data_IF_646159225315
#
_entry.id   IF_646159225315
#
_cell.length_a   1.000
_cell.length_b   1.000
_cell.length_c   1.000
_cell.angle_alpha   90.00
_cell.angle_beta   90.00
_cell.angle_gamma   90.00
#
_symmetry.space_group_name_H-M   'P 1'
#
loop_
_entity.id
_entity.type
_entity.pdbx_description
1 polymer ?
#
# COMPACT_ATOMS: atom_id res chain seq x y z
N UNK A 1 30.53 17.78 15.85
CA UNK A 1 29.51 17.21 16.22
C UNK A 1 28.13 17.10 15.55
N UNK A 2 27.87 16.49 15.09
CA UNK A 2 26.68 16.14 14.15
C UNK A 2 25.45 16.36 15.31
N UNK A 3 24.85 16.70 15.36
CA UNK A 3 23.81 17.04 16.83
C UNK A 3 23.12 15.85 16.03
N UNK A 4 22.93 14.64 17.43
CA UNK A 4 21.71 13.55 17.36
C UNK A 4 20.69 13.81 16.46
N UNK A 5 20.22 13.73 15.38
CA UNK A 5 19.19 13.94 14.90
C UNK A 5 17.81 13.56 16.21
N UNK A 6 16.83 14.40 16.53
CA UNK A 6 15.62 13.61 17.66
C UNK A 6 15.37 12.47 16.70
N UNK A 7 15.55 11.22 17.89
CA UNK A 7 14.91 10.16 16.95
C UNK A 7 12.84 10.35 16.84
N UNK A 8 12.63 10.06 15.52
CA UNK A 8 11.46 10.46 15.28
C UNK A 8 10.52 9.21 14.60
N UNK A 9 11.57 8.11 14.73
CA UNK A 9 10.29 6.75 14.50
C UNK A 9 9.24 6.55 15.14
N UNK A 10 8.93 7.09 16.39
CA UNK A 10 7.76 7.06 16.61
C UNK A 10 6.48 7.54 15.50
N UNK A 11 6.59 9.29 15.34
CA UNK A 11 5.89 10.15 14.80
C UNK A 11 5.69 9.41 13.30
N UNK A 12 6.74 8.72 12.75
CA UNK A 12 6.87 8.59 11.42
C UNK A 12 5.85 7.07 11.30
N UNK A 13 5.87 6.08 12.27
CA UNK A 13 4.87 5.32 12.55
C UNK A 13 3.57 5.46 12.41
N UNK A 14 3.27 6.59 13.34
CA UNK A 14 2.07 7.01 14.30
C UNK A 14 1.62 7.54 12.28
N UNK A 15 2.30 8.50 11.76
CA UNK A 15 1.53 8.97 10.56
C UNK A 15 1.47 7.91 9.57
N UNK A 16 2.40 7.09 8.96
CA UNK A 16 2.54 5.61 8.39
C UNK A 16 1.38 4.92 7.86
N UNK A 17 1.17 4.75 9.88
CA UNK A 17 -0.19 4.10 9.79
C UNK A 17 -1.27 4.99 10.33
N UNK A 18 -1.18 5.94 9.65
CA UNK A 18 -2.31 7.03 9.66
C UNK A 18 -3.33 7.00 11.48
N UNK A 19 -2.04 6.72 12.41
CA UNK A 19 -3.04 6.66 13.50
C UNK A 19 -3.67 7.73 14.04
N UNK A 20 -3.35 9.09 13.79
CA UNK A 20 -4.50 10.33 13.65
C UNK A 20 -5.81 10.30 13.67
N UNK A 21 -6.18 9.53 12.71
CA UNK A 21 -7.54 9.38 12.46
C UNK A 21 -8.52 8.17 13.47
N UNK A 22 -9.37 8.17 13.35
CA UNK A 22 -10.27 7.56 14.82
C UNK A 22 -10.89 6.16 13.44
N UNK A 23 -10.33 5.28 13.36
CA UNK A 23 -11.19 4.21 12.50
C UNK A 23 -12.35 4.09 12.55
N UNK A 24 -12.88 3.73 14.39
CA UNK A 24 -13.78 3.46 14.73
C UNK A 24 -14.91 4.38 14.20
N UNK A 25 -14.88 5.23 14.30
CA UNK A 25 -15.63 6.76 14.22
C UNK A 25 -15.83 6.32 12.47
N UNK A 26 -14.77 6.98 11.75
CA UNK A 26 -15.14 6.28 10.12
C UNK A 26 -16.04 4.76 10.29
N UNK A 27 -15.70 3.77 10.61
CA UNK A 27 -16.43 2.46 10.48
C UNK A 27 -17.85 2.81 10.52
N UNK A 28 -18.12 3.09 11.67
CA UNK A 28 -19.44 3.83 12.16
C UNK A 28 -20.41 4.50 11.16
N UNK A 29 -19.63 5.74 10.46
CA UNK A 29 -20.07 6.55 9.04
C UNK A 29 -20.53 5.93 7.99
N UNK A 30 -19.46 5.27 7.55
CA UNK A 30 -20.04 4.92 6.34
C UNK A 30 -20.83 3.16 6.49
N UNK A 31 -20.86 2.56 7.79
CA UNK A 31 -21.62 1.95 7.91
C UNK A 31 -23.53 2.34 8.24
N UNK A 32 -23.46 3.87 8.60
CA UNK A 32 -25.01 4.28 8.93
C UNK A 32 -24.98 4.78 7.08
N UNK A 33 -24.65 5.11 6.13
CA UNK A 33 -24.72 5.70 4.79
C UNK A 33 -24.80 4.54 4.16
N UNK A 34 -23.92 3.27 3.72
CA UNK A 34 -23.68 1.95 2.98
C UNK A 34 -24.22 0.74 3.93
N UNK A 35 -25.45 0.28 3.65
CA UNK A 35 -26.26 -1.16 3.97
C UNK A 35 -24.65 -2.07 3.69
N UNK A 36 -24.68 -2.29 2.39
CA UNK A 36 -23.37 -3.24 2.20
C UNK A 36 -22.38 -2.86 2.73
N UNK A 37 -21.57 -1.81 2.99
CA UNK A 37 -20.57 -1.54 4.08
C UNK A 37 -20.85 -2.56 5.12
N UNK A 38 -22.31 -1.87 6.50
CA UNK A 38 -22.53 -2.42 7.32
C UNK A 38 -22.63 -3.67 7.22
N UNK A 39 -23.02 -4.34 6.50
CA UNK A 39 -22.56 -6.12 6.46
C UNK A 39 -21.62 -6.91 6.39
N UNK A 40 -20.76 -5.95 5.81
CA UNK A 40 -19.04 -7.15 5.29
C UNK A 40 -18.09 -6.65 6.23
N UNK A 41 -18.32 -5.22 6.39
CA UNK A 41 -17.05 -4.53 7.16
C UNK A 41 -16.80 -5.02 9.05
N UNK A 42 -17.77 -5.37 9.39
CA UNK A 42 -17.66 -6.73 11.12
C UNK A 42 -16.19 -7.75 10.61
N UNK A 43 -15.97 -7.99 9.30
CA UNK A 43 -15.15 -9.12 9.45
C UNK A 43 -13.66 -8.65 8.54
N UNK A 44 -13.75 -7.86 8.22
CA UNK A 44 -12.30 -6.78 8.42
C UNK A 44 -12.29 -5.71 9.28
N UNK A 45 -12.46 -6.04 10.30
CA UNK A 45 -11.66 -4.59 10.91
C UNK A 45 -10.37 -4.36 11.14
N UNK A 46 -9.97 -2.93 11.49
CA UNK A 46 -8.45 -3.10 11.74
C UNK A 46 -8.28 -2.20 9.88
N UNK A 47 -8.36 -2.92 8.90
CA UNK A 47 -8.16 -2.19 7.74
C UNK A 47 -7.82 -0.79 7.51
N UNK A 48 -6.28 -0.39 7.70
CA UNK A 48 -6.00 1.67 7.68
C UNK A 48 -5.37 1.72 6.30
N UNK A 49 -5.77 2.81 5.62
CA UNK A 49 -4.96 3.02 4.90
C UNK A 49 -3.90 3.66 5.27
N UNK A 50 -2.01 3.02 4.46
CA UNK A 50 -0.88 3.67 4.65
C UNK A 50 -0.95 4.97 4.13
N UNK A 51 -0.01 5.87 4.93
CA UNK A 51 0.27 7.36 4.25
C UNK A 51 1.73 7.27 3.59
N UNK A 52 1.82 6.71 2.81
CA UNK A 52 3.41 6.38 1.86
C UNK A 52 4.13 7.34 1.64
N UNK A 53 5.27 7.16 1.00
CA UNK A 53 5.88 8.39 -0.02
C UNK A 53 5.12 8.54 -1.07
N UNK A 54 5.19 9.62 -1.71
CA UNK A 54 4.48 9.74 -3.02
C UNK A 54 5.32 9.33 -4.13
N UNK A 55 6.47 9.25 -4.41
CA UNK A 55 7.27 8.83 -5.50
C UNK A 55 7.80 7.57 -5.06
N UNK A 56 7.72 6.87 -4.06
CA UNK A 56 7.47 5.03 -3.89
C UNK A 56 6.08 4.75 -4.34
N UNK A 57 5.14 5.12 -3.66
CA UNK A 57 3.59 4.95 -4.24
C UNK A 57 3.30 4.94 -5.67
N UNK A 58 3.84 6.26 -6.56
CA UNK A 58 3.98 6.50 -8.15
C UNK A 58 5.01 5.25 -8.72
N UNK A 59 5.89 4.78 -8.17
CA UNK A 59 6.70 4.08 -8.89
C UNK A 59 5.84 2.24 -8.62
N UNK A 60 5.84 2.23 -7.69
CA UNK A 60 5.08 0.95 -6.67
C UNK A 60 3.24 0.11 -7.64
N UNK A 61 2.56 1.91 -8.22
CA UNK A 61 1.75 1.48 -8.99
C UNK A 61 1.73 1.58 -10.71
N UNK A 62 2.83 1.92 -10.97
CA UNK A 62 3.30 1.89 -12.17
C UNK A 62 3.87 0.71 -12.78
N UNK A 63 4.07 -0.14 -11.62
CA UNK A 63 4.29 -1.49 -11.51
C UNK A 63 3.16 -2.63 -11.75
N UNK A 64 2.22 -1.85 -11.23
CA UNK A 64 1.35 -2.66 -10.59
C UNK A 64 0.54 -2.92 -11.91
N UNK A 65 0.06 -1.80 -12.59
CA UNK A 65 -0.20 -1.82 -14.20
C UNK A 65 -0.47 -3.28 -14.73
N UNK A 66 -1.53 -3.47 -14.88
CA UNK A 66 -2.15 -4.98 -15.85
C UNK A 66 -0.49 -6.20 -14.84
N UNK A 67 -1.12 -6.47 -13.64
CA UNK A 67 0.37 -7.40 -13.12
C UNK A 67 -0.22 -7.85 -11.79
N UNK A 68 0.66 -8.63 -11.23
CA UNK A 68 -0.16 -9.70 -9.80
C UNK A 68 0.76 -9.33 -8.31
N UNK A 69 0.19 -9.10 -7.60
CA UNK A 69 0.97 -9.00 -6.12
C UNK A 69 2.02 -9.38 -6.43
N UNK A 70 2.35 -10.70 -6.39
CA UNK A 70 3.46 -11.41 -6.21
C UNK A 70 4.94 -10.78 -7.10
N UNK A 71 4.48 -10.63 -8.49
CA UNK A 71 5.30 -10.34 -9.32
C UNK A 71 5.74 -9.09 -8.93
N UNK A 72 4.90 -8.13 -8.59
CA UNK A 72 4.82 -6.37 -8.39
C UNK A 72 5.90 -6.42 -7.01
N UNK A 73 5.97 -7.37 -5.76
CA UNK A 73 6.55 -7.08 -4.78
C UNK A 73 7.96 -7.36 -4.78
N UNK A 74 8.15 -9.09 -6.07
CA UNK A 74 9.07 -8.76 -6.81
C UNK A 74 10.00 -7.76 -7.63
N UNK A 75 9.42 -6.99 -8.60
CA UNK A 75 9.77 -6.13 -9.04
C UNK A 75 10.28 -4.93 -7.93
N UNK A 76 9.82 -4.57 -7.27
CA UNK A 76 10.12 -3.48 -6.56
C UNK A 76 11.14 -3.74 -5.41
N UNK A 77 11.64 -4.90 -4.66
CA UNK A 77 12.57 -5.61 -4.53
C UNK A 77 14.01 -5.52 -5.70
N UNK A 78 13.50 -5.81 -6.45
CA UNK A 78 14.57 -5.60 -7.17
C UNK A 78 15.14 -4.12 -7.85
N UNK A 79 13.85 -3.48 -7.63
CA UNK A 79 14.22 -2.05 -7.40
C UNK A 79 15.39 -1.06 -6.91
N UNK A 80 14.76 -1.59 -5.40
CA UNK A 80 15.73 -0.90 -4.18
C UNK A 80 16.69 -2.04 -3.86
N UNK A 81 17.24 -2.87 -4.41
CA UNK A 81 18.33 -3.69 -4.52
C UNK A 81 18.97 -2.95 -5.70
N UNK A 82 19.15 -2.79 -6.23
CA UNK A 82 19.39 -2.01 -7.95
C UNK A 82 20.11 -1.01 -8.30
N UNK A 83 18.85 0.36 -7.62
CA UNK A 83 18.97 1.44 -7.22
C UNK A 83 18.87 2.21 -6.15
N UNK A 84 18.18 1.46 -4.96
CA UNK A 84 18.34 1.61 -3.80
C UNK A 84 19.42 2.32 -3.01
N UNK A 85 19.57 3.38 -2.33
CA UNK A 85 20.65 3.36 -1.32
C UNK A 85 20.83 2.06 -0.12
N UNK A 86 21.75 1.58 0.29
CA UNK A 86 21.93 0.68 1.31
C UNK A 86 21.70 0.93 2.77
N UNK A 87 20.89 0.67 3.54
CA UNK A 87 20.34 1.08 4.88
C UNK A 87 21.37 0.17 5.46
N UNK A 88 21.36 -1.20 5.24
CA UNK A 88 22.39 -1.90 6.05
C UNK A 88 22.03 -3.25 6.05
N UNK A 89 22.48 -4.18 6.98
CA UNK A 89 22.06 -5.80 6.97
C UNK A 89 21.47 -6.08 8.41
N UNK A 90 20.46 -7.09 8.24
CA UNK A 90 19.81 -8.17 9.33
C UNK A 90 20.69 -9.46 8.69
N UNK A 91 21.10 -10.18 9.63
CA UNK A 91 21.87 -11.30 9.57
C UNK A 91 22.30 -11.45 7.50
N UNK A 92 22.22 -12.03 6.92
CA UNK A 92 22.54 -12.07 5.89
C UNK A 92 21.82 -11.34 4.32
N UNK A 93 20.17 -11.01 5.07
CA UNK A 93 19.74 -10.13 4.33
C UNK A 93 20.08 -8.77 4.35
N UNK A 94 20.26 -7.96 2.94
CA UNK A 94 20.75 -6.68 2.49
C UNK A 94 19.53 -5.57 2.27
N UNK A 95 19.24 -4.90 3.05
CA UNK A 95 18.47 -3.81 3.00
C UNK A 95 18.67 -2.65 2.35
N UNK A 96 17.56 -2.21 0.81
CA UNK A 96 18.20 -1.10 0.17
C UNK A 96 17.02 -0.23 1.10
N UNK A 97 16.88 1.20 0.89
CA UNK A 97 15.98 2.02 0.78
C UNK A 97 15.17 2.04 -0.81
N UNK A 98 14.14 2.47 -1.06
CA UNK A 98 13.44 2.93 -2.27
C UNK A 98 14.44 3.97 -2.87
N UNK A 99 14.51 3.63 -4.14
CA UNK A 99 15.54 4.85 -5.23
C UNK A 99 15.09 5.80 -5.38
N UNK A 100 15.84 7.41 -5.39
CA UNK A 100 15.57 8.36 -5.40
C UNK A 100 15.17 8.78 -7.05
N UNK A 101 14.20 9.44 -7.49
CA UNK A 101 14.17 9.70 -8.57
C UNK A 101 15.34 10.18 -9.21
N UNK A 102 16.60 11.00 -9.25
CA UNK A 102 17.62 11.02 -9.73
C UNK A 102 18.40 9.53 -10.15
N UNK A 103 18.32 8.81 -9.45
CA UNK A 103 18.77 7.11 -8.98
C UNK A 103 18.58 6.39 -10.51
N UNK A 104 16.95 7.22 -10.94
CA UNK A 104 16.17 6.63 -11.96
C UNK A 104 16.39 7.46 -13.37
N UNK A 105 17.11 8.31 -13.58
CA UNK A 105 16.84 9.31 -14.65
C UNK A 105 18.27 8.60 -15.94
N UNK A 106 19.50 7.59 -15.29
CA UNK A 106 20.37 7.50 -16.35
C UNK A 106 20.03 6.87 -17.63
N UNK A 107 20.78 7.05 -18.72
CA UNK A 107 20.77 6.87 -19.87
C UNK A 107 20.18 4.91 -19.84
N UNK A 108 20.75 4.30 -18.99
CA UNK A 108 20.85 2.60 -19.43
C UNK A 108 19.86 2.15 -18.47
N UNK A 109 19.08 2.79 -17.78
CA UNK A 109 18.04 2.53 -16.31
C UNK A 109 17.20 1.68 -17.65
N UNK A 110 16.73 2.19 -18.50
CA UNK A 110 15.35 1.49 -18.94
C UNK A 110 16.32 0.14 -19.28
N UNK A 111 17.19 0.16 -19.83
CA UNK A 111 17.92 -1.44 -20.43
C UNK A 111 17.94 -1.99 -19.82
N UNK A 112 18.42 -1.60 -18.51
CA UNK A 112 18.78 -2.81 -17.14
C UNK A 112 17.23 -3.47 -16.66
N UNK A 113 16.40 -2.36 -16.50
CA UNK A 113 14.98 -2.72 -15.78
C UNK A 113 14.30 -3.38 -16.86
N UNK A 114 14.22 -3.75 -17.67
CA UNK A 114 14.11 -4.64 -18.96
C UNK A 114 14.52 -5.79 -18.78
N UNK A 115 15.75 -6.25 -18.65
CA UNK A 115 17.16 -6.97 -18.07
C UNK A 115 16.11 -7.52 -16.75
N UNK A 116 15.89 -6.91 -16.07
CA UNK A 116 15.40 -7.40 -14.65
C UNK A 116 13.91 -7.74 -14.72
N UNK A 117 13.54 -7.77 -15.78
CA UNK A 117 12.05 -8.10 -16.27
C UNK A 117 10.60 -7.12 -15.91
N UNK A 118 10.88 -6.10 -15.69
CA UNK A 118 10.06 -4.84 -16.00
C UNK A 118 8.81 -4.84 -16.83
N UNK A 119 9.89 -5.31 -17.97
CA UNK A 119 9.08 -5.39 -19.25
C UNK A 119 8.80 -3.91 -20.35
N UNK A 120 7.37 -3.50 -20.41
CA UNK A 120 7.71 -2.25 -21.14
C UNK A 120 7.17 -1.06 -19.90
N UNK A 121 7.24 -1.73 -18.86
CA UNK A 121 7.23 -0.45 -17.26
C UNK A 121 8.42 -0.11 -17.65
N UNK A 122 9.32 -0.59 -17.93
CA UNK A 122 10.41 -0.11 -17.96
C UNK A 122 10.59 1.48 -18.21
N UNK A 123 10.20 1.57 -19.60
CA UNK A 123 9.96 2.68 -20.25
C UNK A 123 9.64 3.85 -18.96
N UNK A 124 8.19 3.29 -19.05
CA UNK A 124 7.53 4.58 -17.97
C UNK A 124 7.88 4.95 -16.86
N UNK A 125 8.73 3.83 -15.86
CA UNK A 125 9.63 4.22 -14.79
C UNK A 125 10.79 5.30 -15.14
N UNK A 126 12.04 4.57 -16.15
CA UNK A 126 12.98 6.18 -16.86
C UNK A 126 12.26 7.04 -17.21
N UNK A 127 11.03 7.45 -17.97
CA UNK A 127 10.60 8.77 -18.73
C UNK A 127 9.77 9.29 -17.35
N UNK A 128 8.70 8.73 -16.61
CA UNK A 128 8.87 9.10 -15.29
C UNK A 128 9.90 10.31 -14.40
N UNK A 129 10.97 9.21 -14.04
CA UNK A 129 11.79 9.79 -13.56
C UNK A 129 12.67 10.87 -14.01
N UNK A 130 12.74 10.77 -15.55
CA UNK A 130 13.05 11.59 -16.61
C UNK A 130 12.40 12.97 -16.20
N UNK A 131 10.93 13.13 -16.21
CA UNK A 131 9.95 14.02 -16.22
C UNK A 131 9.96 14.75 -15.21
N UNK A 132 10.13 13.94 -13.92
CA UNK A 132 10.24 14.72 -12.27
C UNK A 132 11.34 15.30 -11.58
N UNK A 133 12.26 14.92 -12.44
CA UNK A 133 13.71 15.25 -12.19
C UNK A 133 13.76 16.90 -12.46
N UNK A 134 13.51 16.50 -13.93
CA UNK A 134 13.98 17.74 -15.01
C UNK A 134 13.00 18.72 -15.63
N UNK A 135 11.75 18.21 -15.85
CA UNK A 135 10.38 18.96 -16.24
C UNK A 135 9.99 19.36 -14.71
N UNK A 136 9.67 19.23 -13.69
CA UNK A 136 8.76 19.20 -12.50
C UNK A 136 9.99 20.43 -11.65
N UNK A 137 9.31 21.51 -11.16
CA UNK A 137 9.86 22.04 -10.03
C UNK A 137 10.27 21.35 -8.90
N UNK A 138 10.97 21.37 -8.00
CA UNK A 138 11.49 20.95 -6.75
C UNK A 138 10.36 21.25 -5.60
N UNK A 139 9.83 20.06 -5.12
CA UNK A 139 8.57 20.14 -4.12
C UNK A 139 7.53 19.43 -4.66
N UNK A 140 7.37 19.38 -6.14
CA UNK A 140 6.55 19.16 -6.52
C UNK A 140 4.89 17.96 -6.31
N UNK A 141 5.61 16.70 -5.48
CA UNK A 141 4.46 16.34 -4.72
C UNK A 141 4.21 16.61 -3.79
N UNK A 142 4.83 17.59 -2.84
CA UNK A 142 4.42 17.98 -1.81
C UNK A 142 3.37 19.10 -2.42
N UNK A 143 3.11 20.03 -3.25
CA UNK A 143 2.59 20.89 -3.80
C UNK A 143 0.93 20.19 -4.32
N UNK A 144 0.96 18.53 -4.67
CA UNK A 144 -0.06 17.91 -5.07
C UNK A 144 -0.65 17.16 -3.70
N UNK A 145 0.03 17.49 -2.43
CA UNK A 145 -0.45 16.91 -1.69
C UNK A 145 -1.52 17.34 -0.48
N UNK A 146 -2.54 16.29 -0.20
CA UNK A 146 -3.66 17.25 0.60
C UNK A 146 -3.36 18.28 1.90
N UNK A 147 -3.25 19.33 1.85
CA UNK A 147 -3.01 19.85 2.85
C UNK A 147 -3.29 19.69 4.21
N UNK A 148 -4.99 19.11 4.37
CA UNK A 148 -5.40 18.44 5.47
C UNK A 148 -4.75 16.78 5.89
N UNK A 149 -4.10 16.36 4.87
CA UNK A 149 -3.11 15.53 5.62
C UNK A 149 -2.24 15.24 4.45
N UNK A 150 -1.10 16.31 5.35
CA UNK A 150 0.34 16.39 4.49
C UNK A 150 1.19 15.20 5.07
N UNK A 151 1.91 14.65 3.37
CA UNK A 151 2.84 13.70 3.91
C UNK A 151 3.85 13.83 5.04
N UNK A 152 4.62 12.52 5.68
CA UNK A 152 5.63 12.73 6.48
C UNK A 152 6.93 13.64 6.03
N UNK A 153 6.91 15.20 6.38
CA UNK A 153 7.81 15.93 5.83
C UNK A 153 7.96 16.67 7.25
N UNK A 154 9.45 16.56 7.80
CA UNK A 154 9.59 18.45 8.79
C UNK A 154 9.85 19.49 7.73
N UNK A 155 8.53 19.86 7.05
CA UNK A 155 8.46 20.99 6.66
C UNK A 155 8.93 22.30 7.98
N UNK A 156 10.09 22.78 7.68
CA UNK A 156 10.09 24.11 8.78
C UNK A 156 8.81 24.73 9.21
N UNK A 157 8.49 24.50 10.41
CA UNK A 157 7.18 25.12 10.83
C UNK A 157 6.80 26.62 10.68
N UNK A 158 5.81 26.26 9.62
CA UNK A 158 5.30 27.62 9.18
C UNK A 158 5.18 27.57 7.53
N UNK A 159 5.79 26.82 7.32
CA UNK A 159 5.21 26.46 5.28
C UNK A 159 4.66 26.30 5.45
N UNK A 160 3.46 27.50 4.54
CA UNK A 160 2.09 27.11 4.23
C UNK A 160 2.17 26.34 2.86
N UNK A 161 1.89 24.46 2.80
CA UNK A 161 1.76 24.29 1.47
C UNK A 161 0.96 24.79 0.80
N UNK A 162 1.15 24.81 -0.79
CA UNK A 162 0.05 24.98 -1.70
C UNK A 162 -1.26 24.99 -1.71
N UNK A 163 -2.17 25.52 -2.08
CA UNK A 163 -3.57 25.16 -1.88
C UNK A 163 -3.41 24.19 -3.45
N UNK A 164 -3.99 22.98 -3.15
CA UNK A 164 -4.34 21.89 -3.89
C UNK A 164 -5.61 21.37 -4.24
N UNK A 165 -6.07 20.92 -4.75
CA UNK A 165 -7.39 19.97 -4.71
C UNK A 165 -7.10 18.36 -5.56
N UNK A 166 -7.89 17.60 -4.83
CA UNK A 166 -7.87 16.39 -4.98
C UNK A 166 -7.75 16.05 -6.57
N UNK A 167 -8.39 16.74 -7.78
CA UNK A 167 -8.72 16.75 -8.92
C UNK A 167 -7.30 17.05 -9.89
N UNK A 168 -6.71 18.22 -9.42
CA UNK A 168 -5.71 19.14 -9.55
C UNK A 168 -4.04 18.48 -9.03
N UNK A 169 -4.08 17.47 -8.11
CA UNK A 169 -3.33 15.98 -8.24
C UNK A 169 -3.66 14.85 -9.09
N UNK A 170 -4.74 14.61 -9.03
CA UNK A 170 -4.78 14.01 -9.93
C UNK A 170 -4.32 14.01 -11.73
N UNK A 171 -4.81 15.48 -12.00
CA UNK A 171 -4.69 15.55 -13.46
C UNK A 171 -2.92 15.73 -14.09
N UNK A 172 -2.87 15.73 -12.66
CA UNK A 172 -0.80 16.37 -13.07
C UNK A 172 0.19 15.26 -12.63
N UNK A 173 -0.59 14.28 -11.74
CA UNK A 173 -0.20 12.49 -11.99
C UNK A 173 -0.39 12.06 -13.84
N UNK A 174 -1.64 12.30 -14.67
CA UNK A 174 -2.07 12.15 -15.36
C UNK A 174 -0.74 12.18 -16.68
N UNK A 175 -0.43 13.56 -16.09
CA UNK A 175 0.92 13.40 -17.28
C UNK A 175 1.61 12.64 -17.49
N UNK A 176 2.39 11.96 -16.29
CA UNK A 176 3.34 11.16 -16.42
C UNK A 176 2.96 9.78 -17.35
N UNK A 177 4.13 9.22 -17.49
CA UNK A 177 4.15 8.14 -18.51
C UNK A 177 4.15 7.19 -17.85
N UNK A 178 3.06 5.88 -18.33
CA UNK A 178 1.94 4.78 -17.77
C UNK A 178 1.76 5.50 -16.93
N UNK A 179 1.14 6.47 -16.28
CA UNK A 179 -0.09 6.56 -15.54
C UNK A 179 -1.55 7.27 -15.91
N UNK A 180 -2.61 6.26 -15.68
CA UNK A 180 -3.60 6.50 -16.25
C UNK A 180 -4.50 6.62 -14.89
N UNK A 181 -5.74 6.59 -14.88
CA UNK A 181 -6.95 7.01 -13.98
C UNK A 181 -6.53 6.51 -12.39
N UNK A 182 -6.75 5.31 -12.52
CA UNK A 182 -6.49 4.20 -11.68
C UNK A 182 -4.83 4.68 -11.14
N UNK A 183 -4.03 4.57 -11.53
CA UNK A 183 -2.40 4.71 -11.22
C UNK A 183 -2.82 5.89 -10.49
N UNK A 184 -3.07 7.10 -11.21
CA UNK A 184 -3.44 7.83 -10.40
C UNK A 184 -3.81 8.87 -8.87
N UNK A 185 -5.12 7.87 -8.97
CA UNK A 185 -6.18 7.95 -7.89
C UNK A 185 -5.14 6.80 -6.87
N UNK A 186 -4.75 5.67 -7.19
CA UNK A 186 -3.90 4.87 -6.04
C UNK A 186 -2.83 6.31 -5.27
N UNK A 187 -2.09 6.65 -6.11
CA UNK A 187 -1.12 7.56 -5.66
C UNK A 187 -1.71 8.88 -5.10
N UNK A 188 -2.72 9.36 -5.28
CA UNK A 188 -3.68 10.61 -4.37
C UNK A 188 -4.50 9.96 -3.21
N UNK A 189 -4.55 8.59 -3.10
CA UNK A 189 -5.03 8.01 -2.11
C UNK A 189 -3.84 7.44 -1.11
N UNK A 190 -2.69 6.76 -1.39
CA UNK A 190 -1.92 6.19 -0.57
C UNK A 190 -0.44 7.10 -0.51
N UNK A 191 -0.64 8.05 -1.41
CA UNK A 191 0.82 8.83 -1.17
C UNK A 191 0.98 10.46 -1.03
N UNK A 192 -0.52 10.77 -1.26
CA UNK A 192 -1.08 12.58 -1.86
C UNK A 192 -1.70 12.60 -0.18
N UNK A 193 -2.14 11.79 0.19
CA UNK A 193 -3.27 11.80 1.70
C UNK A 193 -4.81 12.15 0.96
N UNK A 194 -5.14 12.36 0.02
CA UNK A 194 -6.52 12.69 -0.34
C UNK A 194 -7.47 11.59 -0.35
N UNK A 195 -8.05 11.41 0.94
CA UNK A 195 -8.91 9.96 1.42
C UNK A 195 -9.76 9.94 0.02
N UNK A 196 -10.53 11.11 -0.52
CA UNK A 196 -11.83 10.64 -1.00
C UNK A 196 -11.11 10.02 -2.37
N UNK A 197 -10.26 10.04 -2.72
CA UNK A 197 -9.67 9.39 -4.49
C UNK A 197 -9.87 7.86 -4.08
N UNK A 198 -10.51 7.27 -4.99
CA UNK A 198 -11.41 5.86 -5.56
C UNK A 198 -10.87 5.10 -6.35
N UNK A 199 -9.67 4.82 -6.28
CA UNK A 199 -9.11 4.02 -7.71
C UNK A 199 -9.61 2.58 -7.81
N UNK A 200 -10.23 2.94 -9.68
CA UNK A 200 -11.84 2.06 -9.93
C UNK A 200 -10.54 0.69 -10.91
N UNK A 201 -10.71 -0.32 -10.04
CA UNK A 201 -9.95 -1.49 -10.96
C UNK A 201 -11.12 -2.29 -11.59
N UNK A 202 -10.34 -3.64 -12.17
CA UNK A 202 -11.56 -4.76 -12.70
C UNK A 202 -12.17 -5.23 -11.40
N UNK A 203 -11.82 -5.64 -10.38
CA UNK A 203 -12.29 -5.57 -8.98
C UNK A 203 -13.28 -4.62 -8.69
N UNK A 204 -13.06 -3.66 -8.69
CA UNK A 204 -13.55 -2.59 -8.23
C UNK A 204 -14.91 -2.35 -8.88
N UNK A 205 -14.48 -2.43 -10.18
CA UNK A 205 -15.84 -2.28 -11.19
C UNK A 205 -16.88 -3.55 -10.81
N UNK A 206 -16.31 -4.93 -10.48
CA UNK A 206 -17.18 -6.28 -9.96
C UNK A 206 -17.92 -5.87 -8.98
N UNK A 207 -17.21 -5.02 -8.01
CA UNK A 207 -18.09 -4.77 -6.62
C UNK A 207 -19.28 -4.06 -7.18
N UNK A 208 -18.78 -2.28 -7.84
CA UNK A 208 -19.64 -1.64 -8.24
C UNK A 208 -20.96 -2.71 -9.06
N UNK A 209 -20.81 -3.48 -9.66
CA UNK A 209 -22.23 -3.98 -10.41
C UNK A 209 -22.71 -5.12 -9.82
N UNK A 210 -22.06 -5.75 -8.78
CA UNK A 210 -23.04 -6.52 -7.92
C UNK A 210 -23.67 -6.26 -6.84
N UNK A 211 -22.84 -5.05 -6.36
CA UNK A 211 -23.48 -4.94 -4.65
C UNK A 211 -24.19 -3.35 -4.72
N UNK A 212 -23.81 -2.83 -5.98
CA UNK A 212 -24.67 -1.31 -5.95
C UNK A 212 -24.98 -1.06 -7.45
N UNK A 213 -24.97 -2.18 -8.10
CA UNK A 213 -25.76 -2.09 -9.53
C UNK A 213 -25.60 -1.75 -10.25
N UNK A 214 -24.31 -1.23 -10.60
CA UNK A 214 -23.86 -0.37 -11.48
C UNK A 214 -23.62 -1.18 -12.85
N UNK A 215 -23.88 -0.25 -14.18
CA UNK A 215 -23.72 -0.93 -15.07
C UNK A 215 -24.64 -2.13 -16.04
N UNK A 216 -25.61 -1.99 -15.87
CA UNK A 216 -26.97 -2.73 -16.37
C UNK A 216 -26.97 -2.79 -17.65
N UNK A 217 -26.41 -1.52 -18.50
CA UNK A 217 -26.42 -1.31 -19.81
C UNK A 217 -25.46 -2.15 -20.72
N UNK A 218 -25.44 -2.75 -21.95
CA UNK A 218 -24.69 -3.24 -22.37
C UNK A 218 -23.55 -2.93 -23.32
N UNK A 219 -22.95 -1.64 -22.70
CA UNK A 219 -21.75 -1.83 -23.11
C UNK A 219 -20.57 -2.02 -22.82
N UNK A 220 -19.68 -2.76 -23.67
CA UNK A 220 -18.54 -4.11 -23.24
C UNK A 220 -17.01 -3.46 -22.90
N UNK A 221 -17.34 -1.91 -22.85
CA UNK A 221 -15.74 -1.34 -22.83
C UNK A 221 -16.18 0.09 -21.34
N UNK A 222 -15.32 -0.55 -20.03
CA UNK A 222 -14.89 0.36 -19.33
C UNK A 222 -14.36 1.73 -19.98
N UNK A 223 -14.79 2.39 -20.31
CA UNK A 223 -14.36 4.15 -20.80
C UNK A 223 -14.72 4.94 -19.43
N UNK A 224 -13.78 6.29 -20.04
CA UNK A 224 -13.82 7.31 -18.63
C UNK A 224 -14.90 7.72 -17.87
N UNK A 225 -16.26 7.95 -18.77
CA UNK A 225 -16.87 8.40 -18.05
C UNK A 225 -18.16 7.02 -16.71
N UNK A 226 -17.70 6.05 -17.44
CA UNK A 226 -17.97 4.65 -15.87
C UNK A 226 -16.80 5.32 -15.15
N UNK A 227 -15.45 5.00 -15.16
CA UNK A 227 -14.53 5.47 -14.11
C UNK A 227 -15.07 6.35 -12.98
N UNK A 228 -14.93 7.43 -13.88
CA UNK A 228 -15.93 8.66 -12.95
C UNK A 228 -17.19 8.32 -11.82
N UNK A 229 -18.05 8.17 -12.65
CA UNK A 229 -19.30 7.82 -12.20
C UNK A 229 -19.26 6.79 -11.46
N UNK A 230 -18.44 6.01 -11.02
CA UNK A 230 -18.15 4.81 -10.31
C UNK A 230 -17.93 5.58 -8.89
N UNK A 231 -15.98 6.53 -9.24
CA UNK A 231 -15.59 7.15 -8.35
C UNK A 231 -16.26 8.29 -7.71
N UNK A 232 -17.28 8.69 -8.00
CA UNK A 232 -18.57 9.53 -7.88
C UNK A 232 -19.23 9.24 -6.90
N UNK A 233 -20.01 7.98 -7.13
CA UNK A 233 -21.13 7.70 -6.44
C UNK A 233 -20.53 6.90 -5.06
N UNK A 234 -18.99 6.34 -4.64
CA UNK A 234 -18.51 6.15 -3.52
C UNK A 234 -18.53 7.43 -2.64
N UNK A 235 -17.86 8.63 -3.62
CA UNK A 235 -17.58 9.95 -3.01
C UNK A 235 -18.86 10.36 -2.32
N UNK A 236 -20.00 10.81 -3.32
CA UNK A 236 -21.11 10.68 -2.35
C UNK A 236 -21.57 9.57 -1.61
N UNK A 237 -21.46 8.66 -1.25
CA UNK A 237 -21.65 7.79 -0.34
C UNK A 237 -20.82 7.74 1.17
N UNK A 238 -19.47 7.73 0.77
CA UNK A 238 -18.71 7.40 2.04
C UNK A 238 -17.90 9.23 2.28
N UNK A 239 -17.94 10.09 1.36
CA UNK A 239 -17.68 11.14 1.81
C UNK A 239 -16.31 11.21 1.73
N UNK A 240 -15.42 12.27 2.22
CA UNK A 240 -13.85 12.55 2.36
C UNK A 240 -12.70 11.02 2.80
N UNK A 241 -13.20 10.51 3.19
CA UNK A 241 -12.90 8.97 2.82
C UNK A 241 -13.30 7.94 2.24
N UNK A 242 -13.93 8.37 1.37
CA UNK A 242 -14.49 7.25 0.17
C UNK A 242 -13.21 6.01 0.17
N UNK A 243 -12.06 6.43 -0.35
CA UNK A 243 -11.37 5.49 -0.89
C UNK A 243 -10.67 4.73 0.04
N UNK A 244 -10.80 5.08 1.40
CA UNK A 244 -10.58 4.53 3.16
C UNK A 244 -11.75 3.36 2.70
N UNK A 245 -12.95 3.67 2.80
CA UNK A 245 -14.25 2.82 3.05
C UNK A 245 -14.33 1.58 1.66
N UNK A 246 -13.96 2.14 0.90
CA UNK A 246 -13.60 1.67 -0.44
C UNK A 246 -12.41 -0.13 -0.78
N UNK A 247 -11.64 0.86 0.37
CA UNK A 247 -10.79 -0.32 0.63
C UNK A 247 -10.68 -1.27 1.32
N UNK A 248 -12.13 -1.38 2.13
CA UNK A 248 -11.71 -2.38 3.33
C UNK A 248 -13.09 -3.07 2.53
N UNK A 249 -13.95 -2.63 1.98
CA UNK A 249 -14.45 -3.66 0.81
C UNK A 249 -13.64 -4.93 -0.03
N UNK A 250 -13.06 -3.90 -0.65
CA UNK A 250 -11.67 -4.36 -1.99
C UNK A 250 -11.34 -5.60 -0.92
N UNK A 251 -10.71 -5.59 0.27
CA UNK A 251 -9.93 -6.13 0.99
C UNK A 251 -11.03 -7.30 1.46
N UNK A 252 -12.08 -7.33 1.46
CA UNK A 252 -13.50 -8.18 1.61
C UNK A 252 -13.20 -8.85 0.50
N UNK A 253 -13.04 -8.72 -1.09
CA UNK A 253 -13.56 -9.44 -1.95
C UNK A 253 -11.98 -10.33 -2.64
N UNK A 254 -10.91 -9.94 -1.79
CA UNK A 254 -9.78 -10.83 -2.13
C UNK A 254 -9.55 -12.24 -1.22
N UNK A 255 -9.66 -13.21 -2.45
CA UNK A 255 -9.88 -14.47 -2.10
C UNK A 255 -8.93 -14.66 -1.12
N UNK A 256 -7.95 -14.59 -1.04
CA UNK A 256 -6.73 -14.62 0.08
C UNK A 256 -7.37 -14.03 1.40
N UNK A 257 -8.41 -13.45 1.49
CA UNK A 257 -9.01 -12.62 2.65
C UNK A 257 -10.45 -13.27 2.87
N UNK A 258 -11.22 -13.61 1.66
CA UNK A 258 -12.39 -13.89 1.98
C UNK A 258 -12.29 -15.61 2.54
N UNK A 259 -11.26 -16.96 2.29
CA UNK A 259 -11.03 -17.73 2.80
C UNK A 259 -10.89 -17.50 4.23
N UNK A 260 -10.43 -16.71 4.66
CA UNK A 260 -9.94 -16.23 6.33
C UNK A 260 -11.45 -16.14 6.84
N UNK A 261 -12.38 -15.40 6.29
CA UNK A 261 -13.67 -15.69 7.39
C UNK A 261 -14.25 -16.76 7.12
N UNK A 262 -14.45 -17.98 5.96
CA UNK A 262 -15.13 -19.10 5.82
C UNK A 262 -14.12 -20.41 7.24
N UNK A 263 -13.60 -19.68 7.71
CA UNK A 263 -12.35 -20.82 8.44
C UNK A 263 -12.44 -20.32 10.04
N UNK A 264 -13.54 -19.39 10.41
CA UNK A 264 -14.07 -19.13 11.93
C UNK A 264 -14.86 -20.26 12.32
N UNK A 265 -14.80 -21.34 12.16
CA UNK A 265 -14.87 -22.12 13.03
C UNK A 265 -13.81 -23.04 13.69
N UNK A 266 -12.92 -22.57 14.55
CA UNK A 266 -12.29 -23.41 15.67
C UNK A 266 -11.79 -22.50 16.06
N UNK A 267 -12.00 -22.52 17.77
CA UNK A 267 -11.83 -22.31 19.21
C UNK A 267 -10.57 -21.37 19.37
N UNK A 268 -10.00 -20.61 18.83
CA UNK A 268 -8.43 -19.62 19.51
C UNK A 268 -9.09 -18.47 20.55
N UNK A 269 -9.40 -19.31 21.65
CA UNK A 269 -8.73 -18.99 23.19
C UNK A 269 -8.01 -18.30 23.43
N UNK A 270 -7.43 -17.46 22.89
CA UNK A 270 -6.21 -16.75 23.88
C UNK A 270 -6.37 -16.60 24.97
N UNK A 271 -5.47 -17.64 26.04
CA UNK A 271 -5.73 -17.43 27.51
C UNK A 271 -4.53 -16.75 27.98
N UNK A 272 -4.54 -15.21 28.49
CA UNK A 272 -3.89 -14.56 29.09
C UNK A 272 -3.71 -14.96 30.44
N UNK A 273 -1.90 -15.93 30.73
CA UNK A 273 -2.21 -16.11 32.21
C UNK A 273 -1.05 -14.87 32.81
N UNK A 274 -1.69 -14.39 34.18
CA UNK A 274 -0.88 -13.71 34.54
C UNK A 274 0.02 -14.48 35.86
N UNK A 275 1.16 -14.64 35.71
CA UNK A 275 1.89 -15.19 36.53
C UNK A 275 2.53 -14.02 37.67
N UNK A 276 1.93 -14.05 38.59
CA UNK A 276 2.75 -12.55 39.88
C UNK A 276 3.63 -13.84 40.22
N UNK A 277 4.94 -13.46 40.51
CA UNK A 277 6.10 -14.10 40.88
C UNK A 277 6.83 -12.74 41.90
N UNK A 278 6.28 -13.21 43.04
CA UNK A 278 6.70 -12.45 44.33
C UNK A 278 8.43 -12.90 44.83
N UNK A 279 9.49 -12.47 44.24
CA UNK A 279 10.56 -12.85 44.58
C UNK A 279 10.75 -12.15 46.15
N UNK A 280 11.41 -13.39 47.13
CA UNK A 280 11.89 -12.84 48.45
C UNK A 280 13.35 -12.23 48.14
N UNK A 281 13.84 -11.48 48.19
CA UNK A 281 15.61 -10.84 48.25
C UNK A 281 15.54 -10.83 50.00
N UNK A 282 17.02 -11.74 50.14
CA UNK A 282 17.43 -11.72 51.82
C UNK A 282 17.87 -10.48 52.33
N UNK A 283 17.70 -9.84 53.52
CA UNK A 283 17.89 -8.95 54.27
C UNK A 283 19.13 -7.63 54.38
N UNK A 284 19.33 -6.79 53.59
CA UNK A 284 20.25 -5.69 54.19
C UNK A 284 19.61 -4.80 54.82
N UNK A 285 19.73 -4.17 55.94
CA UNK A 285 19.55 -3.29 56.91
C UNK A 285 18.86 -2.17 55.85
N UNK A 286 17.97 -1.33 56.50
CA UNK A 286 17.25 0.01 56.71
C UNK A 286 16.50 0.79 55.33
N UNK A 287 15.39 0.11 55.06
CA UNK A 287 14.30 1.12 54.57
C UNK A 287 13.23 0.15 53.70
N UNK A 288 12.04 0.10 54.27
CA UNK A 288 10.73 -0.62 53.30
C UNK A 288 10.54 0.25 52.12
N UNK A 289 10.62 -0.46 50.66
CA UNK A 289 9.92 0.02 49.37
C UNK A 289 9.82 -0.88 49.09
N UNK A 290 8.34 -1.78 48.49
CA UNK A 290 8.00 -2.83 48.04
C UNK A 290 7.78 -2.47 47.04
N UNK A 291 8.58 -2.85 45.54
CA UNK A 291 8.62 -2.88 44.32
C UNK A 291 8.29 -4.02 43.47
N UNK A 292 6.83 -3.86 42.94
CA UNK A 292 6.10 -4.86 42.68
C UNK A 292 6.67 -4.97 41.15
N UNK A 293 7.02 -5.64 40.42
CA UNK A 293 7.43 -6.20 38.95
C UNK A 293 6.45 -6.79 38.62
N UNK A 294 5.86 -6.43 37.38
CA UNK A 294 5.05 -7.22 36.50
C UNK A 294 6.06 -7.90 35.63
N UNK A 295 5.75 -9.21 35.52
CA UNK A 295 6.15 -9.74 34.42
C UNK A 295 4.87 -10.29 32.96
N UNK A 296 5.34 -9.86 32.40
CA UNK A 296 3.63 -10.42 31.26
C UNK A 296 4.49 -11.22 30.33
N UNK A 297 4.30 -12.29 30.28
CA UNK A 297 4.77 -13.49 29.55
C UNK A 297 3.54 -13.82 28.44
N UNK A 298 3.60 -13.76 27.65
CA UNK A 298 2.56 -13.88 26.51
C UNK A 298 3.11 -15.10 25.25
N UNK A 299 3.15 -16.20 25.65
CA UNK A 299 3.37 -17.54 24.64
C UNK A 299 2.17 -17.57 23.69
N UNK A 300 2.60 -17.56 22.77
CA UNK A 300 1.77 -18.05 21.36
C UNK A 300 2.09 -19.39 20.62
N UNK A 301 1.46 -20.81 20.67
CA UNK A 301 1.85 -21.28 19.81
C UNK A 301 1.70 -21.19 18.52
N UNK A 302 2.80 -21.40 18.25
CA UNK A 302 2.00 -21.53 16.46
C UNK A 302 1.95 -22.93 16.02
N UNK A 303 1.36 -23.72 15.66
CA UNK A 303 1.51 -24.71 14.34
C UNK A 303 2.00 -24.12 13.14
N UNK A 304 3.22 -24.66 12.27
CA UNK A 304 3.54 -24.02 11.42
C UNK A 304 2.84 -25.11 9.67
N UNK A 305 1.77 -24.25 9.08
CA UNK A 305 1.34 -25.52 8.02
C UNK A 305 2.62 -25.36 7.13
N UNK A 306 3.08 -26.75 7.26
CA UNK A 306 4.38 -27.58 5.97
C UNK A 306 4.12 -26.61 4.26
N UNK A 307 4.69 -25.69 3.94
CA UNK A 307 5.05 -24.75 3.02
C UNK A 307 5.80 -26.34 2.06
N UNK A 308 5.62 -26.41 1.49
CA UNK A 308 5.98 -27.81 -0.05
C UNK A 308 6.72 -26.97 -0.50
N UNK A 309 8.19 -27.22 -0.82
CA UNK A 309 9.10 -26.40 -1.50
C UNK A 309 8.80 -27.30 -2.93
N UNK A 310 8.69 -26.76 -3.96
CA UNK A 310 8.44 -27.00 -5.10
C UNK A 310 9.95 -26.57 -5.76
N UNK A 311 11.08 -27.39 -5.79
CA UNK A 311 12.05 -27.40 -6.68
C UNK A 311 11.34 -27.52 -7.90
N UNK A 312 12.14 -26.37 -8.78
CA UNK A 312 11.55 -26.24 -10.52
C UNK A 312 12.29 -27.26 -11.26
N UNK A 313 11.70 -28.76 -11.24
CA UNK A 313 12.72 -28.99 -13.08
C UNK A 313 12.62 -28.37 -13.80
N UNK A 314 12.97 -28.31 -15.28
CA UNK A 314 12.77 -27.53 -16.41
C UNK A 314 11.64 -28.86 -17.01
N UNK A 315 10.79 -28.46 -17.63
CA UNK A 315 9.77 -29.15 -18.55
C UNK A 315 10.12 -28.88 -19.86
N UNK A 316 10.83 -29.48 -20.59
CA UNK A 316 10.91 -29.39 -22.00
C UNK A 316 9.59 -29.04 -23.21
N UNK A 317 9.93 -28.22 -23.74
CA UNK A 317 9.18 -27.60 -24.67
C UNK A 317 9.00 -28.35 -25.89
N UNK A 318 8.02 -28.90 -26.49
CA UNK A 318 7.48 -29.48 -27.82
C UNK A 318 8.05 -28.40 -28.75
N UNK A 319 8.81 -28.70 -29.29
CA UNK A 319 8.18 -27.07 -30.97
C UNK A 319 7.43 -28.64 -32.31
N UNK A 320 6.55 -27.17 -32.67
CA UNK A 320 5.52 -28.33 -33.76
C UNK A 320 6.18 -27.12 -35.21
N UNK A 321 7.25 -29.02 -35.81
CA UNK A 321 7.49 -27.89 -37.01
C UNK A 321 6.29 -28.23 -38.66
N UNK A 322 6.33 -26.81 -38.89
CA UNK A 322 5.91 -26.47 -40.33
C UNK A 322 6.49 -27.20 -40.97
N UNK A 323 5.91 -28.06 -41.31
CA UNK A 323 6.29 -28.55 -42.78
C UNK A 323 5.80 -27.71 -44.27
N UNK A 324 6.59 -27.18 -45.12
CA UNK A 324 6.09 -27.15 -46.55
C UNK A 324 5.68 -28.30 -47.04
N UNK A 325 4.62 -28.10 -48.31
CA UNK A 325 4.04 -28.92 -49.49
C UNK A 325 3.88 -28.06 -50.14
N UNK A 326 4.54 -28.38 -51.26
CA UNK A 326 4.55 -27.61 -52.54
C UNK A 326 3.67 -28.34 -53.52
N UNK A 327 2.36 -27.87 -53.83
CA UNK A 327 2.04 -28.21 -55.21
C UNK A 327 1.58 -26.83 -55.94
#
# INVERSE_FOLDING_TARGET
MAEASEDDTEELLRHYLSLKLDLKSLYEEWSKADPNFRKRAPEFGGVRMLSQDAWEALICFICSSNNNIARISQMVHKLCLHYGPLIGKIGDETFHDFPTPEALTGSSVEAHLRELGFGYRAKYIAQTASSVVNDRPKGWFESLTNPENTCYIKTAEGSKLPQCTYKEAHEQLLQLSGVGPKVADCVCLMGLGWGEAVPVDTHVWQIAQRDYKFGKTKTKTFNKAMYDAVGDHFRELWGKYAGWAHSVLFTADLKTFSERTVKKEEDQTVRVKEEVTVDQETPILGQKRKVVKTKVKVEVEHEVPDTALLESSPKRRRTRSQARKTS
#
